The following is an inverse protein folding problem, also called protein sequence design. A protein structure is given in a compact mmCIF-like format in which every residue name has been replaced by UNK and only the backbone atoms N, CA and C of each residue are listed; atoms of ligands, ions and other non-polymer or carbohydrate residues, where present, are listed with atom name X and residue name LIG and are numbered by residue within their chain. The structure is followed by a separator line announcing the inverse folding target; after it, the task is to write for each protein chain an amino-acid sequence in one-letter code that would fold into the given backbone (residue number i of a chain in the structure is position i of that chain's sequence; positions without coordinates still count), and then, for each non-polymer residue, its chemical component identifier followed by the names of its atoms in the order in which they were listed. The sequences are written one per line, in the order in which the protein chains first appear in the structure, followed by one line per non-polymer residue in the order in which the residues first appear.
data_IF_795520580869
#
_entry.id   IF_795520580869
#
_cell.length_a   1.000
_cell.length_b   1.000
_cell.length_c   1.000
_cell.angle_alpha   90.00
_cell.angle_beta   90.00
_cell.angle_gamma   90.00
#
_symmetry.space_group_name_H-M   'P 1'
#
loop_
_entity.id
_entity.type
_entity.pdbx_description
1 polymer ?
#
# COMPACT_ATOMS: atom_id res chain seq x y z
N UNK A 1 -27.86 -9.58 3.71
CA UNK A 1 -26.72 -9.90 4.33
C UNK A 1 -26.22 -8.30 5.06
N UNK A 2 -26.12 -8.59 5.86
CA UNK A 2 -25.77 -7.05 6.80
C UNK A 2 -24.27 -6.83 6.20
N UNK A 3 -24.05 -6.00 5.63
CA UNK A 3 -22.74 -5.46 5.64
C UNK A 3 -22.06 -5.14 6.77
N UNK A 4 -21.14 -6.54 7.17
CA UNK A 4 -20.46 -5.78 8.23
C UNK A 4 -19.18 -5.20 8.03
N UNK A 5 -18.80 -4.53 8.44
CA UNK A 5 -17.61 -2.99 8.64
C UNK A 5 -16.55 -3.69 8.96
N UNK A 6 -15.18 -4.05 8.51
CA UNK A 6 -13.86 -4.26 9.04
C UNK A 6 -13.07 -3.59 9.47
N UNK A 7 -12.74 -3.23 10.76
CA UNK A 7 -11.39 -2.49 10.78
C UNK A 7 -10.38 -2.81 11.48
N UNK A 8 -9.01 -2.97 10.77
CA UNK A 8 -7.98 -3.13 11.14
C UNK A 8 -7.36 -2.03 11.77
N UNK A 9 -6.20 -2.79 13.00
CA UNK A 9 -5.33 -1.99 13.53
C UNK A 9 -4.32 -2.18 13.53
N UNK A 10 -3.19 -1.90 13.52
CA UNK A 10 -1.75 -2.54 13.30
C UNK A 10 -1.20 -2.29 15.20
N UNK A 11 -0.84 -3.38 15.40
CA UNK A 11 0.03 -3.28 17.08
C UNK A 11 1.38 -3.17 17.22
N UNK A 12 1.88 -3.18 16.14
CA UNK A 12 3.39 -2.94 15.50
C UNK A 12 3.57 -2.24 13.88
N UNK A 13 5.42 -1.58 13.72
CA UNK A 13 5.39 -0.62 13.00
C UNK A 13 5.42 -1.88 11.64
N UNK A 14 5.85 -3.23 12.13
CA UNK A 14 6.01 -4.61 10.95
C UNK A 14 4.69 -4.34 10.26
N UNK A 15 3.31 -4.58 11.35
CA UNK A 15 2.35 -4.62 10.79
C UNK A 15 1.67 -3.76 9.70
N UNK A 16 2.28 -2.37 10.86
CA UNK A 16 1.93 -0.90 9.95
C UNK A 16 2.19 -0.70 8.49
N UNK A 17 3.31 -1.19 8.50
CA UNK A 17 3.92 -0.89 7.25
C UNK A 17 3.28 -1.77 6.25
N UNK A 18 3.01 -3.13 6.74
CA UNK A 18 2.77 -4.16 5.52
C UNK A 18 0.97 -4.16 5.10
N UNK A 19 0.23 -3.35 5.97
CA UNK A 19 -0.78 -3.11 5.81
C UNK A 19 -0.84 -1.87 4.78
N UNK A 20 0.20 -0.71 5.03
CA UNK A 20 0.17 0.15 4.21
C UNK A 20 0.48 -0.33 2.82
N UNK A 21 1.47 -1.22 2.77
CA UNK A 21 2.08 -1.40 1.55
C UNK A 21 1.12 -2.28 0.93
N UNK A 22 -0.01 -3.40 1.52
CA UNK A 22 -1.05 -4.06 0.60
C UNK A 22 -1.76 -2.67 0.41
N UNK A 23 -2.51 -1.80 1.10
CA UNK A 23 -3.17 -0.70 0.56
C UNK A 23 -2.76 -0.03 -0.62
N UNK A 24 -1.69 0.28 -0.60
CA UNK A 24 -0.96 0.95 -1.80
C UNK A 24 -0.86 0.23 -3.35
N UNK A 25 -0.88 -1.14 -3.22
CA UNK A 25 -0.51 -2.04 -3.51
C UNK A 25 -2.18 -2.40 -4.31
N UNK A 26 -3.20 -2.44 -3.71
CA UNK A 26 -4.28 -2.83 -4.15
C UNK A 26 -5.12 -1.23 -4.60
N UNK A 27 -4.39 0.19 -4.71
CA UNK A 27 -4.71 1.50 -4.94
C UNK A 27 -3.85 1.56 -6.59
N UNK A 28 -2.68 0.95 -6.81
CA UNK A 28 -1.96 0.71 -7.91
C UNK A 28 -2.85 -0.26 -8.90
N UNK A 29 -3.10 -1.38 -8.39
CA UNK A 29 -4.26 -2.36 -9.35
C UNK A 29 -5.38 -1.30 -9.83
N UNK A 30 -6.36 -1.07 -8.75
CA UNK A 30 -7.04 -0.14 -9.56
C UNK A 30 -6.93 0.98 -10.42
N UNK A 31 -5.69 1.70 -10.47
CA UNK A 31 -5.36 2.77 -11.47
C UNK A 31 -4.98 2.16 -12.38
N UNK A 32 -4.57 1.07 -12.47
CA UNK A 32 -3.98 0.90 -13.66
C UNK A 32 -5.05 0.33 -14.81
N UNK A 33 -6.63 0.01 -14.05
CA UNK A 33 -7.62 -0.10 -14.64
C UNK A 33 -7.91 0.90 -15.23
N UNK A 34 -7.86 1.57 -15.08
CA UNK A 34 -8.26 3.29 -15.55
C UNK A 34 -7.62 3.30 -17.00
N UNK A 35 -7.90 3.71 -18.06
CA UNK A 35 -7.83 4.35 -19.27
C UNK A 35 -7.49 6.31 -19.28
N UNK A 36 -7.88 6.33 -18.83
CA UNK A 36 -7.08 8.02 -18.45
C UNK A 36 -5.65 8.51 -17.77
N UNK A 37 -5.38 9.78 -17.79
CA UNK A 37 -4.00 10.09 -17.76
C UNK A 37 -4.21 10.43 -16.12
N UNK A 38 -5.42 10.63 -15.50
CA UNK A 38 -5.38 10.82 -14.17
C UNK A 38 -4.87 9.49 -13.54
N UNK A 39 -5.50 8.11 -13.64
CA UNK A 39 -5.29 6.68 -13.43
C UNK A 39 -3.55 6.50 -13.59
N UNK A 40 -3.54 7.08 -14.86
CA UNK A 40 -1.76 6.81 -14.91
C UNK A 40 -1.17 7.96 -13.89
N UNK A 41 -1.48 8.83 -13.31
CA UNK A 41 -0.51 9.92 -12.53
C UNK A 41 -0.81 9.41 -11.33
N UNK A 42 -2.14 8.23 -10.58
CA UNK A 42 -2.48 7.53 -9.79
C UNK A 42 -1.55 6.48 -9.22
N UNK A 43 -1.61 5.57 -10.14
CA UNK A 43 -0.11 4.82 -10.09
C UNK A 43 1.27 4.86 -10.56
N UNK A 44 1.17 6.42 -10.67
CA UNK A 44 2.67 6.65 -10.47
C UNK A 44 3.02 7.35 -8.90
N UNK A 45 2.20 8.11 -8.58
CA UNK A 45 2.07 8.08 -7.26
C UNK A 45 2.32 7.36 -6.00
N UNK A 46 1.47 6.02 -6.11
CA UNK A 46 1.04 4.87 -5.35
C UNK A 46 2.84 4.04 -5.48
N UNK A 47 3.56 4.16 -6.61
CA UNK A 47 4.60 3.91 -6.71
C UNK A 47 5.80 4.70 -5.79
N UNK A 48 5.76 5.51 -6.13
CA UNK A 48 6.61 6.97 -4.89
C UNK A 48 6.28 6.06 -3.66
N UNK A 49 5.13 6.28 -3.23
CA UNK A 49 4.97 6.39 -1.90
C UNK A 49 5.34 4.97 -1.75
N UNK A 50 5.25 3.42 -2.38
CA UNK A 50 5.74 2.16 -2.04
C UNK A 50 7.81 2.40 -1.90
N UNK A 51 7.95 3.19 -2.69
CA UNK A 51 9.55 3.43 -2.33
C UNK A 51 9.56 4.84 -1.29
N UNK A 52 9.34 4.96 -1.04
CA UNK A 52 9.33 6.02 0.13
C UNK A 52 9.16 5.63 1.70
N UNK A 53 7.87 4.15 1.50
CA UNK A 53 7.71 3.25 2.69
C UNK A 53 9.41 2.28 2.63
N UNK A 54 9.50 1.92 1.45
CA UNK A 54 10.81 0.75 1.01
C UNK A 54 11.72 1.28 1.50
N UNK A 55 12.12 2.28 1.32
CA UNK A 55 13.25 2.74 1.26
C UNK A 55 13.92 3.43 2.57
N UNK A 56 12.48 3.62 3.64
CA UNK A 56 13.58 3.39 4.94
C UNK A 56 14.24 1.85 5.67
N UNK A 57 15.74 2.10 5.65
CA UNK A 57 16.48 1.27 5.77
C UNK A 57 16.29 0.02 6.86
N UNK A 58 15.27 -0.06 7.89
CA UNK A 58 14.98 -0.71 8.47
C UNK A 58 14.23 -2.08 8.28
N UNK A 59 13.33 -1.76 7.02
CA UNK A 59 11.96 -2.32 6.61
C UNK A 59 12.27 -3.70 6.04
N UNK A 60 13.47 -3.13 5.35
CA UNK A 60 14.17 -4.70 4.31
C UNK A 60 14.45 -5.62 5.29
N UNK A 61 15.06 -5.50 6.79
CA UNK A 61 15.69 -6.20 7.63
C UNK A 61 14.72 -6.98 8.52
N UNK A 62 13.54 -6.29 8.83
CA UNK A 62 12.43 -6.73 9.22
C UNK A 62 11.43 -7.64 8.32
N UNK A 63 11.48 -8.01 7.04
CA UNK A 63 11.25 -8.61 6.26
C UNK A 63 11.70 -9.69 6.16
N UNK A 64 13.09 -9.85 5.93
CA UNK A 64 13.90 -11.28 5.71
C UNK A 64 14.01 -11.57 7.23
N UNK A 65 13.30 -11.32 8.47
CA UNK A 65 12.96 -11.86 9.49
C UNK A 65 11.57 -12.74 9.96
#
# INVERSE_FOLDING_TARGET
MSQSICYEQPLNERARALLRLEFLFQQIHHALSGPSTWDSRAALQGLFDILAVTGRNEFKKELLK
#
